data_IF_585154011518
#
_entry.id   IF_585154011518
#
_cell.length_a   1.000
_cell.length_b   1.000
_cell.length_c   1.000
_cell.angle_alpha   90.00
_cell.angle_beta   90.00
_cell.angle_gamma   90.00
#
_symmetry.space_group_name_H-M   'P 1'
#
loop_
_entity.id
_entity.type
_entity.pdbx_description
1 polymer ?
#
# COMPACT_ATOMS: atom_id res chain seq x y z
N UNK A 1 -17.94 0.73 -1.64
CA UNK A 1 -17.77 2.23 -0.85
C UNK A 1 -17.27 2.61 -0.36
N UNK A 2 -16.72 4.13 -0.43
CA UNK A 2 -15.37 4.90 0.10
C UNK A 2 -15.28 4.00 1.82
N UNK A 3 -16.12 4.02 2.37
CA UNK A 3 -16.17 3.69 3.86
C UNK A 3 -15.70 2.51 3.82
N UNK A 4 -15.63 1.26 3.35
CA UNK A 4 -14.78 0.35 3.77
C UNK A 4 -13.36 0.08 4.00
N UNK A 5 -12.56 0.93 3.71
CA UNK A 5 -11.11 1.35 3.93
C UNK A 5 -11.01 1.72 5.48
N UNK A 6 -12.01 2.53 6.29
CA UNK A 6 -12.15 3.16 7.11
C UNK A 6 -12.86 2.35 8.78
N UNK A 7 -12.34 1.96 9.90
CA UNK A 7 -12.94 1.25 10.47
C UNK A 7 -14.03 1.91 11.57
N UNK A 8 -14.41 3.28 10.87
CA UNK A 8 -15.06 4.24 11.70
C UNK A 8 -15.18 5.51 10.91
N UNK A 9 -16.49 6.05 10.94
CA UNK A 9 -16.30 7.57 11.05
C UNK A 9 -15.34 8.70 10.89
N UNK A 10 -14.33 8.60 12.25
CA UNK A 10 -13.36 9.80 12.25
C UNK A 10 -12.12 9.28 11.15
N UNK A 11 -12.06 8.64 10.58
CA UNK A 11 -11.38 8.01 9.13
C UNK A 11 -10.08 7.27 9.87
N UNK A 12 -10.01 6.41 11.16
CA UNK A 12 -8.77 5.71 10.84
C UNK A 12 -9.05 4.39 9.89
N UNK A 13 -7.59 3.86 9.34
CA UNK A 13 -7.25 3.32 8.36
C UNK A 13 -7.62 1.50 8.64
N UNK A 14 -8.37 1.31 8.07
CA UNK A 14 -8.02 -0.37 8.36
C UNK A 14 -6.97 -0.94 7.83
N UNK A 15 -6.12 -2.06 8.72
CA UNK A 15 -4.84 -2.54 8.05
C UNK A 15 -4.88 -2.57 6.65
N UNK A 16 -5.60 -3.12 5.59
CA UNK A 16 -5.21 -2.63 4.07
C UNK A 16 -5.01 -1.63 3.61
N UNK A 17 -5.94 -0.52 4.40
CA UNK A 17 -5.34 1.54 3.69
C UNK A 17 -3.92 1.90 4.43
N UNK A 18 -3.62 1.12 5.92
CA UNK A 18 -2.71 1.18 6.45
C UNK A 18 -1.20 0.25 5.65
N UNK A 19 -1.38 -0.46 4.83
CA UNK A 19 -0.50 -1.26 4.10
C UNK A 19 -0.47 -0.61 2.70
N UNK A 20 -1.78 -0.19 2.94
CA UNK A 20 -1.05 0.78 0.79
C UNK A 20 -0.35 2.20 1.70
N UNK A 21 -0.45 2.47 2.47
CA UNK A 21 0.15 3.97 2.71
C UNK A 21 1.38 3.62 3.10
N UNK A 22 2.22 2.54 3.88
CA UNK A 22 3.06 1.89 4.22
C UNK A 22 4.09 1.54 3.19
N UNK A 23 3.22 1.30 1.90
CA UNK A 23 4.27 0.58 0.92
C UNK A 23 4.60 1.88 0.04
N UNK A 24 3.92 2.80 0.06
CA UNK A 24 3.79 4.67 -0.55
C UNK A 24 5.37 5.06 0.01
N UNK A 25 5.26 5.37 1.05
CA UNK A 25 6.06 5.47 1.97
C UNK A 25 7.59 4.86 2.24
N UNK A 26 7.61 3.45 1.70
CA UNK A 26 8.63 2.66 1.26
C UNK A 26 9.14 3.13 0.03
N UNK A 27 8.35 2.91 -0.95
CA UNK A 27 8.69 3.50 -2.24
C UNK A 27 9.02 4.77 -2.58
N UNK A 28 9.06 5.75 -1.78
CA UNK A 28 8.88 7.21 -1.25
C UNK A 28 10.34 7.58 -0.86
N UNK A 29 10.59 6.68 0.34
CA UNK A 29 12.00 6.50 1.27
C UNK A 29 12.89 5.84 0.38
N UNK A 30 12.91 4.52 -0.01
CA UNK A 30 13.64 3.50 -0.22
C UNK A 30 14.14 3.89 -2.03
N UNK A 31 13.34 4.99 -2.53
CA UNK A 31 13.04 4.83 -4.33
C UNK A 31 13.43 3.24 -4.89
N UNK A 32 12.54 2.74 -4.29
CA UNK A 32 12.29 0.96 -4.81
C UNK A 32 10.83 0.64 -5.18
N UNK A 33 10.43 0.14 -5.87
CA UNK A 33 9.40 -0.37 -6.27
C UNK A 33 9.06 -1.67 -4.92
N UNK A 34 7.65 -1.44 -4.61
CA UNK A 34 7.36 -2.41 -3.41
C UNK A 34 7.27 -3.98 -3.77
N UNK A 35 6.46 -4.19 -4.95
CA UNK A 35 6.24 -5.69 -5.74
C UNK A 35 7.30 -6.49 -5.29
N UNK A 36 6.92 -7.27 -5.33
CA UNK A 36 7.42 -8.79 -4.60
C UNK A 36 7.56 -8.65 -2.97
N UNK A 37 7.39 -7.20 -2.66
CA UNK A 37 7.80 -7.93 -0.63
C UNK A 37 7.22 -8.69 -0.01
N UNK A 38 7.43 -9.17 1.11
CA UNK A 38 7.31 -10.15 1.54
C UNK A 38 5.41 -9.24 2.56
N UNK A 39 4.73 -10.20 2.68
CA UNK A 39 3.19 -9.87 3.29
C UNK A 39 4.20 -9.41 4.85
N UNK A 40 3.67 -7.93 5.31
CA UNK A 40 3.40 -7.49 5.83
C UNK A 40 2.82 -8.05 7.21
N UNK A 41 3.33 -8.73 8.45
CA UNK A 41 2.79 -8.79 9.80
C UNK A 41 1.36 -8.28 9.90
N UNK A 42 1.05 -6.82 9.94
CA UNK A 42 -0.04 -6.00 9.71
C UNK A 42 -1.02 -6.50 9.11
N UNK A 43 -1.15 -7.00 8.02
CA UNK A 43 -1.90 -7.60 7.01
C UNK A 43 -2.11 -9.42 7.95
N UNK A 44 -1.61 -10.10 8.36
CA UNK A 44 -1.70 -11.12 8.65
C UNK A 44 -2.22 -11.34 10.22
N UNK A 45 -2.79 -10.05 10.94
CA UNK A 45 -3.35 -9.90 12.18
C UNK A 45 -4.66 -9.40 12.24
N UNK A 46 -5.25 -9.11 11.04
CA UNK A 46 -6.47 -8.39 10.62
C UNK A 46 -7.44 -9.21 10.38
N UNK A 47 -7.47 -10.23 10.11
CA UNK A 47 -8.50 -11.55 9.90
C UNK A 47 -9.02 -11.09 8.36
N UNK A 48 -8.02 -10.46 7.91
CA UNK A 48 -8.09 -10.61 6.55
C UNK A 48 -7.19 -11.27 5.69
N UNK A 49 -8.18 -12.11 3.88
CA UNK A 49 -7.59 -13.14 4.14
C UNK A 49 -5.63 -12.14 3.80
N UNK A 50 -5.25 -13.26 3.88
CA UNK A 50 -3.64 -12.72 3.42
C UNK A 50 -3.50 -13.23 1.97
N UNK A 51 -4.46 -12.76 1.19
CA UNK A 51 -4.49 -13.06 0.01
C UNK A 51 -3.44 -12.23 -0.70
N UNK A 52 -2.38 -13.37 -1.60
CA UNK A 52 -1.25 -12.87 -2.17
C UNK A 52 -1.43 -12.00 -3.05
N UNK A 53 -2.86 -12.14 -3.84
CA UNK A 53 -3.32 -11.25 -5.26
C UNK A 53 -3.55 -9.82 -4.41
N UNK A 54 -4.56 -9.48 -2.82
CA UNK A 54 -4.65 -8.48 -2.45
C UNK A 54 -3.46 -7.96 -2.23
N UNK A 55 -2.29 -8.29 -1.71
CA UNK A 55 -1.02 -7.97 -1.25
C UNK A 55 -0.53 -7.32 -2.38
N UNK A 56 -0.23 -7.76 -3.93
CA UNK A 56 0.21 -7.76 -4.85
C UNK A 56 -0.42 -6.56 -4.93
N UNK A 57 -1.84 -6.24 -5.41
CA UNK A 57 -2.28 -5.23 -5.78
C UNK A 57 -2.19 -4.05 -5.33
N UNK A 58 -2.32 -3.94 -3.79
CA UNK A 58 -1.66 -3.04 -2.92
C UNK A 58 -0.20 -2.67 -3.60
N UNK A 59 0.75 -3.36 -3.80
CA UNK A 59 2.28 -2.82 -3.98
C UNK A 59 2.25 -2.31 -5.74
N UNK A 60 1.11 -3.15 -6.42
CA UNK A 60 1.18 -1.86 -7.18
C UNK A 60 0.48 -0.90 -7.48
N UNK A 61 -0.68 -0.34 -6.87
CA UNK A 61 -1.27 1.01 -6.85
C UNK A 61 -0.10 1.55 -5.95
N UNK A 62 0.62 1.27 -5.12
CA UNK A 62 1.39 2.44 -4.64
C UNK A 62 2.59 2.43 -5.15
N UNK A 63 2.87 1.34 -6.04
CA UNK A 63 3.92 2.09 -7.08
C UNK A 63 3.84 3.28 -8.38
N UNK A 64 2.20 2.53 -8.76
CA UNK A 64 1.84 3.57 -9.42
C UNK A 64 1.68 4.86 -8.90
N UNK A 65 1.28 4.93 -8.23
CA UNK A 65 0.88 6.37 -7.52
C UNK A 65 1.90 7.02 -6.59
N UNK A 66 3.31 6.64 -6.58
CA UNK A 66 4.53 7.23 -6.03
C UNK A 66 5.01 7.35 -7.66
N UNK A 67 5.23 6.69 -8.55
CA UNK A 67 5.56 6.99 -10.04
C UNK A 67 5.36 8.25 -10.89
N UNK A 68 3.83 8.41 -10.66
CA UNK A 68 2.84 9.34 -11.25
C UNK A 68 2.93 10.32 -10.53
N UNK A 69 3.28 10.37 -9.51
CA UNK A 69 2.90 11.56 -8.22
C UNK A 69 4.04 12.29 -8.63
N UNK A 70 4.25 13.84 -9.36
CA UNK A 70 5.91 14.51 -9.11
C UNK A 70 6.24 14.77 -8.16
N UNK A 71 5.63 14.67 -7.13
CA UNK A 71 5.98 15.54 -5.76
C UNK A 71 6.57 14.25 -5.19
N UNK A 72 6.43 12.94 -5.60
CA UNK A 72 6.59 12.05 -4.41
C UNK A 72 8.76 11.83 -5.10
N UNK A 73 9.12 12.20 -6.01
CA UNK A 73 10.69 12.23 -6.60
C UNK A 73 10.94 11.04 -6.95
N UNK A 74 9.64 10.11 -7.02
CA UNK A 74 10.37 8.43 -7.63
C UNK A 74 10.24 8.05 -9.22
N UNK A 75 11.24 7.86 -9.87
CA UNK A 75 11.18 8.11 -10.72
C UNK A 75 11.10 6.57 -11.73
N UNK A 76 9.91 5.68 -12.32
CA UNK A 76 10.04 4.53 -13.07
C UNK A 76 10.99 4.50 -13.73
N UNK A 77 11.88 3.47 -13.90
CA UNK A 77 12.55 3.00 -15.10
C UNK A 77 11.80 3.55 -16.21
N UNK A 78 12.71 3.80 -17.17
CA UNK A 78 12.23 4.26 -18.27
C UNK A 78 12.15 2.69 -19.71
#
# INVERSE_FOLDING_TARGET
>A
QQNDIFTDPLGHATPTLQTLVAYCHYAVTYRRSPVGLPIPTLLARGKMPTDSALVKLLQELAWQATTQHPLSGVKAEK
#
